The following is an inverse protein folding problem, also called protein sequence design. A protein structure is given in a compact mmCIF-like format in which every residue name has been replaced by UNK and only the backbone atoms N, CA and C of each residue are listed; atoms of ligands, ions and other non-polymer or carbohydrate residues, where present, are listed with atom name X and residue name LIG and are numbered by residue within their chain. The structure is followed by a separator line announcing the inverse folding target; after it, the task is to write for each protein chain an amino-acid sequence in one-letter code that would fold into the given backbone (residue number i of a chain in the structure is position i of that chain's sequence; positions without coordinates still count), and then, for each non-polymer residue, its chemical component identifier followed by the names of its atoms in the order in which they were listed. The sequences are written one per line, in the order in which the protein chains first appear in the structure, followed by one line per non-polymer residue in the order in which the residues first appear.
data_IF_056210018721
#
_entry.id   IF_056210018721
#
_cell.length_a   1.000
_cell.length_b   1.000
_cell.length_c   1.000
_cell.angle_alpha   90.00
_cell.angle_beta   90.00
_cell.angle_gamma   90.00
#
_symmetry.space_group_name_H-M   'P 1'
#
loop_
_entity.id
_entity.type
_entity.pdbx_description
1 polymer ?
#
# COMPACT_ATOMS: atom_id res chain seq x y z
N UNK A 1 -5.28 -16.91 63.38
CA UNK A 1 -4.89 -15.62 62.85
C UNK A 1 -4.16 -16.16 61.68
N UNK A 2 -4.14 -17.02 61.01
CA UNK A 2 -3.22 -17.37 60.03
C UNK A 2 -4.09 -17.39 58.91
N UNK A 3 -5.52 -18.17 58.45
CA UNK A 3 -6.49 -18.37 57.79
C UNK A 3 -6.62 -17.34 57.04
N UNK A 4 -7.16 -16.05 57.84
CA UNK A 4 -7.62 -14.51 57.10
C UNK A 4 -6.40 -14.10 56.32
N UNK A 5 -5.16 -14.20 57.00
CA UNK A 5 -4.02 -13.89 55.88
C UNK A 5 -3.56 -14.80 54.60
N UNK A 6 -3.99 -15.53 54.42
CA UNK A 6 -4.35 -15.94 53.24
C UNK A 6 -5.17 -15.82 52.30
N UNK A 7 -5.86 -15.81 52.47
CA UNK A 7 -7.24 -15.51 52.22
C UNK A 7 -7.11 -13.50 51.30
N UNK A 8 -6.99 -13.17 52.30
CA UNK A 8 -6.18 -11.87 51.55
C UNK A 8 -5.58 -11.28 50.70
N UNK A 9 -4.29 -12.66 51.02
CA UNK A 9 -3.21 -12.97 49.99
C UNK A 9 -3.54 -13.42 48.59
N UNK A 10 -4.73 -14.10 48.67
CA UNK A 10 -5.23 -14.67 47.58
C UNK A 10 -5.88 -14.09 46.83
N UNK A 11 -6.89 -12.83 47.66
CA UNK A 11 -7.87 -11.85 46.90
C UNK A 11 -6.49 -10.76 46.17
N UNK A 12 -5.49 -10.58 46.80
CA UNK A 12 -4.57 -9.42 46.16
C UNK A 12 -3.74 -10.23 45.05
N UNK A 13 -3.62 -11.20 44.76
CA UNK A 13 -3.18 -11.87 43.59
C UNK A 13 -4.09 -11.86 42.62
N UNK A 14 -5.68 -12.33 42.89
CA UNK A 14 -6.42 -12.43 41.78
C UNK A 14 -6.52 -10.94 41.55
N UNK A 15 -6.72 -9.88 42.61
CA UNK A 15 -6.95 -8.23 41.82
C UNK A 15 -5.58 -8.05 40.70
N UNK A 16 -4.26 -8.52 41.47
CA UNK A 16 -3.32 -8.10 40.43
C UNK A 16 -3.57 -8.73 39.06
N UNK A 17 -3.96 -10.18 38.76
CA UNK A 17 -3.90 -10.86 37.79
C UNK A 17 -4.59 -10.15 36.69
N UNK A 18 -6.22 -9.61 37.33
CA UNK A 18 -7.75 -8.60 37.03
C UNK A 18 -6.83 -7.73 36.48
N UNK A 19 -6.42 -7.04 37.25
CA UNK A 19 -5.44 -5.97 36.84
C UNK A 19 -4.38 -5.86 35.77
N UNK A 20 -3.28 -6.71 35.88
CA UNK A 20 -2.38 -7.02 34.38
C UNK A 20 -3.57 -7.25 33.32
N UNK A 21 -4.26 -8.12 33.28
CA UNK A 21 -5.30 -8.59 32.40
C UNK A 21 -6.03 -7.82 31.13
N UNK A 22 -6.21 -6.12 32.14
CA UNK A 22 -6.71 -5.45 31.74
C UNK A 22 -5.83 -4.12 31.26
N UNK A 23 -4.42 -4.56 31.83
CA UNK A 23 -3.32 -3.69 31.10
C UNK A 23 -2.95 -4.22 30.01
N UNK A 24 -2.95 -5.67 29.58
CA UNK A 24 -2.37 -6.28 28.58
C UNK A 24 -3.72 -5.98 27.92
N UNK A 25 -5.16 -5.84 27.70
CA UNK A 25 -5.76 -5.77 27.06
C UNK A 25 -6.35 -4.14 26.18
N UNK A 26 -5.78 -3.23 27.09
CA UNK A 26 -5.82 -1.66 26.34
C UNK A 26 -4.57 -2.01 25.89
N UNK A 27 -2.99 -2.11 26.41
CA UNK A 27 -2.17 -1.82 25.41
C UNK A 27 -2.17 -2.92 23.85
N UNK A 28 -2.55 -3.86 23.92
CA UNK A 28 -3.25 -4.36 22.57
C UNK A 28 -4.41 -3.67 21.65
N UNK A 29 -5.17 -3.12 22.60
CA UNK A 29 -6.13 -2.34 21.80
C UNK A 29 -5.63 -0.92 21.40
N UNK A 30 -4.46 -0.31 21.89
CA UNK A 30 -4.21 1.16 21.77
C UNK A 30 -3.03 0.52 20.33
N UNK A 31 -2.06 -0.45 20.41
CA UNK A 31 -1.68 -0.97 19.64
C UNK A 31 -2.17 -1.27 18.34
N UNK A 32 -3.76 -2.18 17.98
CA UNK A 32 -4.34 -2.44 17.03
C UNK A 32 -4.70 -1.26 16.16
N UNK A 33 -4.62 -0.21 17.16
CA UNK A 33 -5.35 1.66 16.54
C UNK A 33 -3.88 1.92 15.48
N UNK A 34 -3.06 1.76 16.30
CA UNK A 34 -1.39 2.04 15.15
C UNK A 34 -0.99 1.10 14.11
N UNK A 35 -1.89 0.17 14.01
CA UNK A 35 -1.25 -1.16 12.80
C UNK A 35 -2.47 -1.01 11.89
N UNK A 36 -3.05 0.20 11.69
CA UNK A 36 -4.34 0.68 10.58
C UNK A 36 -4.16 0.58 9.54
N UNK A 37 -4.28 0.23 8.04
CA UNK A 37 -3.97 0.29 6.66
C UNK A 37 -4.67 1.59 6.34
N UNK A 38 -3.25 2.43 6.28
CA UNK A 38 -3.16 3.55 5.87
C UNK A 38 -4.39 3.87 4.76
N UNK A 39 -4.68 5.55 4.38
CA UNK A 39 -5.91 5.71 3.28
C UNK A 39 -5.31 5.56 1.95
N UNK A 40 -4.37 5.63 1.61
CA UNK A 40 -3.41 5.40 0.46
C UNK A 40 -3.21 3.63 0.65
N UNK A 41 -2.99 3.31 1.53
CA UNK A 41 -3.21 1.34 1.24
C UNK A 41 -4.55 0.89 1.15
N UNK A 42 -5.50 1.46 1.66
CA UNK A 42 -6.71 1.02 1.59
C UNK A 42 -6.98 1.32 -0.07
N UNK A 43 -6.76 2.13 -0.68
CA UNK A 43 -7.15 2.33 -2.25
C UNK A 43 -6.38 2.11 -2.90
N UNK A 44 -5.06 1.76 -2.72
CA UNK A 44 -4.23 0.37 -3.49
C UNK A 44 -4.50 -0.90 -3.06
N UNK A 45 -5.55 -1.18 -2.21
CA UNK A 45 -6.01 -2.65 -2.21
C UNK A 45 -6.68 -2.08 -3.11
N UNK A 46 -7.92 -1.86 -3.54
CA UNK A 46 -8.85 -1.39 -4.69
C UNK A 46 -8.36 -1.65 -5.82
N UNK A 47 -7.08 -1.10 -5.76
CA UNK A 47 -6.56 -1.52 -7.12
C UNK A 47 -5.72 -2.31 -7.66
N UNK A 48 -5.67 -2.93 -6.49
CA UNK A 48 -4.80 -4.74 -6.69
C UNK A 48 -6.14 -5.74 -6.94
N UNK A 49 -7.05 -5.35 -6.00
CA UNK A 49 -8.52 -6.20 -6.42
C UNK A 49 -8.71 -5.66 -8.09
N UNK A 50 -9.13 -4.46 -8.43
CA UNK A 50 -9.38 -3.78 -10.18
C UNK A 50 -8.33 -4.68 -10.62
N UNK A 51 -7.16 -4.94 -10.78
CA UNK A 51 -6.34 -5.64 -11.23
C UNK A 51 -6.60 -6.93 -11.72
N UNK A 52 -6.28 -7.73 -10.50
CA UNK A 52 -6.58 -8.94 -10.54
C UNK A 52 -7.99 -9.33 -11.33
N UNK A 53 -9.13 -8.70 -11.04
CA UNK A 53 -10.53 -9.02 -11.38
C UNK A 53 -10.31 -9.20 -12.68
N UNK A 54 -9.71 -7.93 -13.26
CA UNK A 54 -9.78 -7.48 -14.99
C UNK A 54 -8.17 -8.50 -15.41
N UNK A 55 -7.65 -9.03 -14.55
CA UNK A 55 -6.67 -10.12 -15.27
C UNK A 55 -5.13 -9.19 -16.04
N UNK A 56 -5.26 -8.31 -15.26
CA UNK A 56 -3.61 -7.26 -15.64
C UNK A 56 -2.97 -7.45 -14.94
N UNK A 57 -2.97 -8.31 -13.81
CA UNK A 57 -1.47 -9.11 -12.48
C UNK A 57 -0.74 -10.38 -13.96
N UNK A 58 -1.25 -10.39 -15.25
CA UNK A 58 -0.77 -11.83 -15.98
C UNK A 58 0.47 -10.81 -16.46
N UNK A 59 0.67 -9.28 -16.61
CA UNK A 59 1.05 -8.76 -17.71
C UNK A 59 2.67 -7.93 -16.77
N UNK A 60 3.29 -7.75 -17.26
CA UNK A 60 4.39 -7.21 -16.71
C UNK A 60 3.84 -6.02 -15.82
N UNK A 61 4.24 -6.25 -14.44
CA UNK A 61 3.86 -4.74 -14.08
C UNK A 61 4.76 -4.10 -13.90
N UNK A 62 4.82 -2.58 -13.44
CA UNK A 62 5.31 -1.34 -13.27
C UNK A 62 4.84 -0.44 -12.10
N UNK A 63 4.92 -0.22 -11.36
CA UNK A 63 4.88 0.12 -9.70
C UNK A 63 5.90 1.33 -9.22
N UNK A 64 5.12 2.33 -8.50
CA UNK A 64 5.87 2.97 -7.65
C UNK A 64 6.06 2.67 -6.41
N UNK A 65 4.83 2.78 -5.86
CA UNK A 65 4.29 2.01 -4.46
C UNK A 65 4.48 0.37 -4.19
N UNK A 66 5.72 0.36 -3.28
CA UNK A 66 6.02 -1.00 -3.04
C UNK A 66 4.88 -2.18 -1.93
N UNK A 67 3.95 -1.40 -1.65
CA UNK A 67 2.39 -1.98 -1.33
C UNK A 67 1.46 -2.79 -2.39
N UNK A 68 1.82 -2.08 -3.65
CA UNK A 68 1.00 -3.05 -4.70
C UNK A 68 2.00 -4.32 -4.56
N UNK A 69 2.97 -4.84 -5.04
CA UNK A 69 4.06 -5.60 -5.34
C UNK A 69 3.14 -6.77 -4.03
N UNK A 70 3.29 -5.67 -3.44
CA UNK A 70 2.60 -6.55 -1.76
C UNK A 70 1.44 -7.52 -1.76
N UNK A 71 0.67 -6.85 -2.36
CA UNK A 71 -0.91 -6.92 -2.89
C UNK A 71 -0.94 -8.16 -3.64
N UNK A 72 -0.17 -8.03 -4.95
CA UNK A 72 -0.05 -8.96 -6.09
C UNK A 72 0.73 -10.01 -6.04
N UNK A 73 1.04 -10.17 -4.80
CA UNK A 73 2.68 -11.23 -4.72
C UNK A 73 4.06 -11.26 -5.76
N UNK A 74 4.45 -10.08 -5.85
CA UNK A 74 5.25 -9.39 -6.93
C UNK A 74 6.54 -10.33 -6.80
N UNK A 75 7.37 -10.95 -6.99
CA UNK A 75 8.50 -11.08 -6.77
C UNK A 75 9.36 -9.33 -7.22
N UNK A 76 9.84 -8.87 -6.25
CA UNK A 76 10.59 -7.38 -7.14
C UNK A 76 11.78 -7.91 -7.94
N UNK A 77 12.02 -8.81 -7.64
CA UNK A 77 13.74 -9.30 -8.16
C UNK A 77 13.47 -9.49 -9.62
N UNK A 78 12.28 -10.63 -10.01
CA UNK A 78 12.15 -11.05 -11.18
C UNK A 78 11.64 -9.52 -12.07
N UNK A 79 12.84 -9.90 -12.99
CA UNK A 79 12.14 -8.23 -14.00
C UNK A 79 11.45 -8.43 -15.09
N UNK A 80 11.20 -9.82 -15.03
CA UNK A 80 10.40 -10.27 -16.20
C UNK A 80 8.86 -10.08 -15.65
N UNK A 81 8.35 -10.04 -14.60
CA UNK A 81 7.20 -9.73 -14.00
C UNK A 81 6.98 -8.52 -13.40
N UNK A 82 8.04 -8.19 -12.82
CA UNK A 82 7.95 -6.73 -12.04
C UNK A 82 8.89 -5.58 -11.84
N UNK A 83 8.43 -4.43 -12.09
CA UNK A 83 9.88 -3.14 -12.03
C UNK A 83 9.09 -1.94 -10.75
N UNK A 84 10.15 -1.68 -10.20
CA UNK A 84 9.59 -0.77 -9.53
C UNK A 84 9.76 0.39 -9.30
N UNK A 85 9.94 0.76 -11.05
CA UNK A 85 10.05 2.52 -11.70
C UNK A 85 10.31 2.13 -13.52
N UNK A 86 9.72 3.53 -13.59
CA UNK A 86 10.22 3.63 -15.31
C UNK A 86 11.42 4.09 -15.25
N UNK A 87 12.47 4.05 -15.95
CA UNK A 87 13.53 5.01 -16.35
C UNK A 87 13.72 6.60 -16.79
N UNK A 88 14.37 7.65 -16.25
CA UNK A 88 13.78 9.03 -15.95
C UNK A 88 14.83 9.06 -17.34
N UNK A 89 14.75 8.63 -18.77
CA UNK A 89 15.05 9.06 -19.97
C UNK A 89 13.80 9.63 -20.65
N UNK A 90 14.18 10.16 -22.07
CA UNK A 90 12.99 10.62 -23.13
C UNK A 90 12.61 9.30 -23.68
N UNK A 91 13.23 8.11 -23.91
CA UNK A 91 12.59 7.03 -24.53
C UNK A 91 12.19 5.69 -23.87
N UNK A 92 11.81 5.95 -22.32
CA UNK A 92 11.32 5.06 -20.69
C UNK A 92 10.64 3.94 -21.11
N UNK A 93 9.55 3.49 -22.16
CA UNK A 93 8.30 2.91 -22.50
C UNK A 93 9.67 2.09 -23.42
N UNK A 94 11.02 2.07 -24.18
CA UNK A 94 11.39 1.73 -25.53
C UNK A 94 11.56 0.46 -25.08
N UNK A 95 12.29 -0.30 -23.66
CA UNK A 95 12.56 -1.68 -22.81
C UNK A 95 11.68 -2.24 -22.22
N UNK A 96 10.20 -1.87 -22.33
CA UNK A 96 9.01 -2.59 -21.29
C UNK A 96 8.34 -3.36 -22.97
N UNK A 97 8.09 -4.73 -22.88
CA UNK A 97 7.03 -5.37 -23.54
C UNK A 97 5.86 -4.70 -23.52
N UNK A 98 5.22 -5.25 -24.82
CA UNK A 98 3.96 -4.55 -24.79
C UNK A 98 2.68 -5.18 -24.01
N UNK A 99 1.87 -4.64 -23.79
CA UNK A 99 1.02 -5.02 -22.86
C UNK A 99 1.40 -4.46 -21.39
N UNK A 100 2.58 -4.13 -20.93
CA UNK A 100 3.08 -3.96 -19.99
C UNK A 100 2.24 -2.75 -19.13
N UNK A 101 2.06 -2.89 -17.91
CA UNK A 101 0.49 -2.11 -16.85
C UNK A 101 1.43 -1.17 -16.06
N UNK A 102 1.30 -0.38 -16.18
CA UNK A 102 2.28 0.89 -15.47
C UNK A 102 1.07 1.34 -14.02
N UNK A 103 1.31 0.90 -12.77
CA UNK A 103 0.59 1.69 -11.92
C UNK A 103 1.15 2.77 -11.51
N UNK A 104 0.71 4.34 -11.44
CA UNK A 104 1.55 5.31 -11.01
C UNK A 104 0.71 5.73 -10.03
N UNK A 105 1.37 6.25 -8.95
CA UNK A 105 0.60 6.49 -7.69
C UNK A 105 1.55 8.65 -7.08
N UNK A 106 0.62 9.20 -6.84
CA UNK A 106 0.75 10.39 -6.76
C UNK A 106 1.58 10.85 -5.53
N UNK A 107 1.60 9.51 -4.83
CA UNK A 107 3.48 10.18 -3.52
C UNK A 107 4.36 9.56 -4.64
N UNK A 108 4.13 8.73 -4.45
CA UNK A 108 5.66 7.94 -5.20
C UNK A 108 6.50 8.14 -6.39
N UNK A 109 5.25 8.27 -7.67
CA UNK A 109 5.56 8.52 -8.84
C UNK A 109 6.40 9.81 -9.09
N UNK A 110 5.95 11.27 -8.27
CA UNK A 110 6.81 12.41 -9.09
C UNK A 110 7.72 12.62 -7.69
N UNK A 111 7.66 12.28 -6.31
CA UNK A 111 8.84 12.65 -5.86
C UNK A 111 10.00 11.11 -5.52
N UNK A 112 9.73 10.47 -5.62
CA UNK A 112 10.91 9.27 -6.16
C UNK A 112 11.05 8.73 -7.37
N UNK A 113 10.02 8.49 -8.14
CA UNK A 113 10.10 8.38 -9.06
C UNK A 113 10.79 9.21 -10.24
N UNK A 114 10.60 10.76 -10.04
CA UNK A 114 10.76 11.59 -10.94
C UNK A 114 9.84 11.56 -12.14
N UNK A 115 8.55 10.99 -11.99
CA UNK A 115 7.81 10.79 -13.48
C UNK A 115 6.59 11.27 -12.76
N UNK A 116 6.50 12.90 -13.23
CA UNK A 116 4.88 13.34 -13.09
C UNK A 116 4.04 12.93 -14.06
N UNK A 117 2.59 12.85 -13.78
CA UNK A 117 1.77 12.28 -14.32
C UNK A 117 1.34 12.87 -15.80
N UNK A 118 1.73 14.10 -16.05
CA UNK A 118 1.76 14.51 -17.09
C UNK A 118 2.92 13.95 -18.49
N UNK A 119 3.57 13.63 -17.89
CA UNK A 119 4.54 12.57 -18.74
C UNK A 119 4.20 11.54 -19.26
N UNK A 120 3.20 10.77 -18.73
CA UNK A 120 2.70 9.59 -19.03
C UNK A 120 1.81 9.88 -20.21
N UNK A 121 0.86 10.34 -19.47
CA UNK A 121 -0.32 11.06 -19.91
C UNK A 121 0.05 11.52 -21.98
N UNK A 122 1.37 11.99 -21.76
CA UNK A 122 1.37 12.40 -23.03
C UNK A 122 2.35 11.48 -23.92
N UNK A 123 2.58 10.30 -23.40
CA UNK A 123 3.13 9.33 -24.06
C UNK A 123 2.23 8.62 -25.19
N UNK A 124 2.46 8.47 -26.28
CA UNK A 124 1.32 8.20 -27.72
C UNK A 124 0.81 6.27 -27.38
N UNK A 125 1.94 5.93 -26.94
CA UNK A 125 1.81 4.27 -26.55
C UNK A 125 1.45 3.70 -25.43
N UNK A 126 1.05 4.71 -24.44
CA UNK A 126 0.49 4.66 -23.26
C UNK A 126 -1.65 4.72 -23.32
N UNK A 127 -2.22 3.43 -23.10
CA UNK A 127 -3.28 3.55 -23.15
C UNK A 127 -3.97 3.62 -21.56
N UNK A 128 -4.28 4.52 -21.50
CA UNK A 128 -5.24 4.90 -20.03
C UNK A 128 -6.36 3.59 -19.52
N UNK A 129 -6.14 3.22 -18.51
CA UNK A 129 -7.15 2.22 -18.21
C UNK A 129 -8.58 2.67 -17.30
N UNK A 130 -7.59 3.25 -16.30
CA UNK A 130 -8.50 3.58 -14.71
C UNK A 130 -7.67 4.74 -14.00
N UNK A 131 -8.72 5.50 -13.27
CA UNK A 131 -8.21 6.81 -12.26
C UNK A 131 -8.96 6.13 -10.87
N UNK A 132 -8.39 5.90 -10.04
CA UNK A 132 -8.86 6.07 -8.77
C UNK A 132 -8.39 7.11 -7.86
N UNK A 133 -9.11 7.57 -6.76
CA UNK A 133 -9.23 8.79 -6.11
C UNK A 133 -9.74 8.22 -4.97
N UNK A 134 -9.35 8.85 -3.86
CA UNK A 134 -9.79 8.91 -2.43
C UNK A 134 -11.38 9.19 -2.36
N UNK A 135 -12.32 8.84 -1.79
CA UNK A 135 -13.83 9.54 -1.34
C UNK A 135 -13.47 10.76 -0.77
N UNK A 136 -12.76 10.88 -0.04
CA UNK A 136 -12.28 12.07 1.03
C UNK A 136 -10.94 12.51 0.50
N UNK A 137 -10.66 13.68 -0.98
CA UNK A 137 -9.24 14.12 -1.26
C UNK A 137 -8.37 14.68 -0.04
N UNK A 138 -7.34 14.10 -0.34
CA UNK A 138 -6.06 14.56 0.49
C UNK A 138 -4.84 14.62 -0.26
N UNK A 139 -4.07 15.71 -0.17
CA UNK A 139 -2.73 15.84 -0.29
C UNK A 139 -1.71 14.81 0.32
N UNK A 140 -0.50 14.46 -0.27
CA UNK A 140 0.57 13.80 -0.51
C UNK A 140 1.42 14.75 -0.65
N UNK A 141 3.04 14.00 0.39
CA UNK A 141 4.14 14.77 -0.51
C UNK A 141 4.29 15.27 -1.61
N UNK A 142 4.92 16.69 -1.90
CA UNK A 142 5.19 17.53 -2.88
C UNK A 142 4.12 18.08 -3.29
N UNK A 143 2.42 18.01 -2.42
CA UNK A 143 1.39 18.94 -2.46
C UNK A 143 0.59 18.27 -3.39
N UNK A 144 0.46 17.36 -4.41
CA UNK A 144 -0.42 16.41 -5.22
C UNK A 144 -2.04 15.90 -4.81
N UNK A 145 -2.88 16.43 -5.14
CA UNK A 145 -3.89 15.51 -4.73
C UNK A 145 -3.54 13.88 -4.51
N UNK A 146 -3.70 13.30 -4.27
CA UNK A 146 -3.31 11.52 -4.10
C UNK A 146 -4.75 10.90 -5.11
N UNK A 147 -3.71 10.38 -5.80
CA UNK A 147 -4.42 9.49 -6.92
C UNK A 147 -3.64 8.04 -7.12
N UNK A 148 -4.11 7.23 -8.09
CA UNK A 148 -3.52 6.35 -8.52
C UNK A 148 -4.08 5.54 -10.09
N UNK A 149 -3.12 5.95 -10.83
CA UNK A 149 -3.65 5.98 -12.34
C UNK A 149 -3.04 4.72 -13.32
N UNK A 150 -4.04 3.87 -14.03
CA UNK A 150 -3.15 2.61 -14.52
C UNK A 150 -3.36 2.69 -16.11
N UNK A 151 -1.99 2.87 -16.52
CA UNK A 151 -2.15 2.48 -18.06
C UNK A 151 -0.91 1.44 -18.46
N UNK A 152 -1.67 1.02 -19.79
CA UNK A 152 -1.23 -0.17 -20.56
C UNK A 152 -0.70 0.21 -21.55
N UNK A 153 0.98 -0.35 -21.89
CA UNK A 153 2.06 -0.04 -23.23
C UNK A 153 1.11 -0.94 -24.25
N UNK A 154 0.97 0.12 -25.28
CA UNK A 154 0.41 -0.43 -26.25
C UNK A 154 1.36 -0.99 -27.14
#
# INVERSE_FOLDING_TARGET
IGIKKKHWVAVIYVALAIAFGFFINDTVQRDKRYFQVSRPQQLMTNVAGYMKENGLDQYKIIYYDPYLAFKLYLDPRDASKSKKRLPVRENFLSSEPDSSIIVWDAHFGPNEGRMPLERLEKQPDLKKLKVFKPEKPFKVLGGYEYQVVIFQKQ
#
